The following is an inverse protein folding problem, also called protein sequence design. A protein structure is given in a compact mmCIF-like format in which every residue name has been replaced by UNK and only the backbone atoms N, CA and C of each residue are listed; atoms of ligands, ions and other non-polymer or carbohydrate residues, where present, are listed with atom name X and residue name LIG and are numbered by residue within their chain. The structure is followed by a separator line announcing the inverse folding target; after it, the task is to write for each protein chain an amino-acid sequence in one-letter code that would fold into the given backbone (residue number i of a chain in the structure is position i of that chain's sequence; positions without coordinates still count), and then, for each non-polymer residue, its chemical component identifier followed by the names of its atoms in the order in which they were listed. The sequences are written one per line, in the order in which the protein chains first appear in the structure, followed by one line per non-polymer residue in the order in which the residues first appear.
data_IF_957602954336
#
_entry.id   IF_957602954336
#
_cell.length_a   1.000
_cell.length_b   1.000
_cell.length_c   1.000
_cell.angle_alpha   90.00
_cell.angle_beta   90.00
_cell.angle_gamma   90.00
#
_symmetry.space_group_name_H-M   'P 1'
#
loop_
_entity.id
_entity.type
_entity.pdbx_description
1 polymer ?
#
# COMPACT_ATOMS: atom_id res chain seq x y z
N UNK A 1 -11.54 7.98 1.32
CA UNK A 1 -11.17 7.85 2.75
C UNK A 1 -10.80 9.28 3.45
N UNK A 2 -10.83 8.80 5.12
CA UNK A 2 -10.36 9.44 6.18
C UNK A 2 -9.00 10.41 6.06
N UNK A 3 -8.76 11.32 6.39
CA UNK A 3 -7.07 11.91 6.27
C UNK A 3 -6.39 11.12 7.28
N UNK A 4 -6.92 10.61 7.90
CA UNK A 4 -5.54 10.24 9.27
C UNK A 4 -5.35 8.41 8.55
N UNK A 5 -6.74 8.04 7.86
CA UNK A 5 -6.94 6.78 7.35
C UNK A 5 -5.52 6.73 5.70
N UNK A 6 -5.96 8.01 5.00
CA UNK A 6 -4.89 8.29 4.12
C UNK A 6 -3.31 8.47 4.67
N UNK A 7 -3.06 9.19 5.66
CA UNK A 7 -1.82 9.57 6.15
C UNK A 7 -0.84 8.00 6.64
N UNK A 8 -2.16 6.62 7.44
CA UNK A 8 -1.46 5.54 7.56
C UNK A 8 -1.14 5.14 6.53
N UNK A 9 -1.91 4.90 4.89
CA UNK A 9 -1.55 4.03 3.96
C UNK A 9 -0.28 4.91 3.41
N UNK A 10 0.09 6.12 3.60
CA UNK A 10 1.50 6.87 2.75
C UNK A 10 2.17 6.46 3.46
N UNK A 11 2.28 6.22 5.23
CA UNK A 11 3.50 6.06 5.79
C UNK A 11 3.62 4.87 5.62
N UNK A 12 2.65 3.86 5.62
CA UNK A 12 3.01 2.29 5.39
C UNK A 12 3.82 2.17 3.83
N UNK A 13 3.30 2.68 2.88
CA UNK A 13 3.96 2.54 1.39
C UNK A 13 5.34 2.98 1.26
N UNK A 14 5.49 4.41 2.28
CA UNK A 14 7.01 4.86 2.23
C UNK A 14 8.01 3.97 3.00
N UNK A 15 6.93 3.41 3.71
CA UNK A 15 8.10 2.55 4.66
C UNK A 15 8.72 0.72 3.69
N UNK A 16 8.04 0.84 2.51
CA UNK A 16 8.32 0.10 1.47
C UNK A 16 9.21 0.25 0.45
N UNK A 17 9.67 1.51 0.44
CA UNK A 17 10.81 1.57 -0.04
C UNK A 17 10.41 2.33 -1.92
N UNK A 18 9.23 2.44 -1.99
CA UNK A 18 8.75 2.49 -2.91
C UNK A 18 8.73 4.12 -3.78
N UNK A 19 9.04 4.22 -4.89
CA UNK A 19 9.07 5.49 -5.68
C UNK A 19 7.68 6.34 -5.31
N UNK A 20 7.58 7.77 -5.56
CA UNK A 20 6.25 8.20 -5.19
C UNK A 20 5.31 8.43 -6.25
N UNK A 21 5.94 7.80 -7.63
CA UNK A 21 5.02 7.94 -8.64
C UNK A 21 4.19 6.76 -8.25
N UNK A 22 4.91 5.74 -8.17
CA UNK A 22 4.26 4.27 -7.27
C UNK A 22 3.09 4.61 -6.40
N UNK A 23 3.58 5.27 -5.60
CA UNK A 23 3.04 5.36 -4.41
C UNK A 23 1.60 6.28 -4.67
N UNK A 24 1.32 6.96 -5.21
CA UNK A 24 0.37 7.76 -6.09
C UNK A 24 0.00 7.32 -6.72
N UNK A 25 0.04 6.64 -7.66
CA UNK A 25 -1.08 5.28 -8.17
C UNK A 25 -1.65 4.43 -7.72
N UNK A 26 -0.79 3.62 -6.36
CA UNK A 26 -1.68 2.83 -5.86
C UNK A 26 -2.82 4.05 -4.66
N UNK A 27 -2.78 5.10 -4.24
CA UNK A 27 -3.84 5.90 -3.75
C UNK A 27 -4.36 6.05 -4.75
N UNK A 28 -4.80 6.22 -5.57
CA UNK A 28 -5.31 6.79 -6.93
C UNK A 28 -6.70 5.35 -6.99
N UNK A 29 -5.66 4.19 -7.76
CA UNK A 29 -5.91 2.87 -7.37
C UNK A 29 -6.82 2.65 -6.40
N UNK A 30 -6.33 2.49 -5.16
CA UNK A 30 -7.07 2.08 -3.58
C UNK A 30 -8.88 3.11 -3.76
N UNK A 31 -8.70 4.65 -4.10
CA UNK A 31 -9.97 5.23 -4.36
C UNK A 31 -11.20 4.77 -4.91
N UNK A 32 -9.86 4.60 -6.23
CA UNK A 32 -11.31 3.60 -7.45
C UNK A 32 -11.63 2.61 -7.33
N UNK A 33 -10.73 1.75 -6.32
CA UNK A 33 -11.28 0.20 -6.07
C UNK A 33 -12.65 0.44 -4.83
N UNK A 34 -12.13 1.82 -3.98
CA UNK A 34 -13.29 2.09 -3.09
C UNK A 34 -14.70 2.81 -3.58
N UNK A 35 -14.73 3.05 -5.31
CA UNK A 35 -15.86 3.39 -5.45
C UNK A 35 -15.90 4.99 -6.05
N UNK A 36 -14.95 5.49 -5.94
CA UNK A 36 -14.35 7.11 -6.32
C UNK A 36 -15.02 6.90 -8.01
N UNK A 37 -15.66 7.99 -8.59
CA UNK A 37 -16.39 8.13 -9.97
C UNK A 37 -15.94 9.61 -10.32
N UNK A 38 -14.93 10.27 -9.30
CA UNK A 38 -14.91 11.71 -9.53
C UNK A 38 -13.32 11.57 -9.91
N UNK A 39 -13.15 13.05 -10.48
CA UNK A 39 -11.24 13.39 -10.80
C UNK A 39 -10.55 13.41 -9.64
N UNK A 40 -9.72 12.29 -9.84
CA UNK A 40 -8.58 12.45 -8.68
C UNK A 40 -7.10 12.96 -9.08
N UNK A 41 -6.77 13.69 -8.61
CA UNK A 41 -4.94 14.05 -8.62
C UNK A 41 -4.57 13.54 -7.33
N UNK A 42 -3.15 13.52 -7.33
CA UNK A 42 -2.70 12.93 -6.26
C UNK A 42 -1.27 13.53 -6.33
N UNK A 43 -0.99 14.79 -5.64
CA UNK A 43 0.29 15.05 -4.77
C UNK A 43 1.28 14.64 -3.81
N UNK A 44 2.22 14.06 -3.86
CA UNK A 44 3.26 13.91 -2.46
C UNK A 44 4.76 14.33 -2.60
N UNK A 45 4.70 15.32 -1.49
CA UNK A 45 5.97 15.96 -1.45
C UNK A 45 6.85 15.33 0.27
N UNK A 46 7.67 14.99 0.00
CA UNK A 46 8.73 14.08 0.78
C UNK A 46 9.90 14.96 1.48
N UNK A 47 9.67 15.22 2.92
CA UNK A 47 10.41 16.06 3.58
C UNK A 47 11.74 15.04 4.26
N UNK A 48 13.03 15.79 4.41
CA UNK A 48 13.71 15.17 5.22
C UNK A 48 13.50 14.75 6.44
N UNK A 49 12.92 13.15 6.76
CA UNK A 49 11.96 12.97 7.79
C UNK A 49 10.95 12.59 7.79
N UNK A 50 10.58 11.94 6.61
CA UNK A 50 9.39 11.24 6.03
C UNK A 50 9.68 9.47 6.51
N UNK A 51 8.53 8.83 6.55
CA UNK A 51 9.04 7.44 6.53
C UNK A 51 10.07 6.93 5.60
N UNK A 52 11.12 5.67 6.07
CA UNK A 52 12.21 5.66 5.28
C UNK A 52 11.86 3.98 5.46
N UNK A 53 12.73 3.31 4.17
CA UNK A 53 12.09 1.76 4.05
C UNK A 53 12.76 1.08 4.92
N UNK A 54 12.11 0.64 5.56
CA UNK A 54 12.11 -1.14 6.70
C UNK A 54 11.83 -2.26 6.20
N UNK A 55 13.03 -2.82 6.62
CA UNK A 55 12.99 -4.35 6.39
C UNK A 55 11.83 -5.77 6.98
N UNK A 56 11.46 -5.37 8.03
CA UNK A 56 10.41 -5.46 8.99
C UNK A 56 9.12 -5.59 7.89
N UNK A 57 9.01 -4.14 7.47
CA UNK A 57 7.46 -3.97 6.47
C UNK A 57 7.58 -4.67 5.26
N UNK A 58 8.80 -4.34 4.36
CA UNK A 58 8.96 -5.18 3.43
C UNK A 58 8.45 -6.78 3.54
N UNK A 59 9.12 -7.43 4.48
CA UNK A 59 9.02 -8.64 5.04
C UNK A 59 7.56 -8.94 5.45
N UNK A 60 6.52 -8.26 5.69
CA UNK A 60 5.59 -8.32 5.84
C UNK A 60 4.24 -7.70 4.83
N UNK A 61 4.90 -7.32 4.11
CA UNK A 61 4.17 -6.89 2.56
C UNK A 61 4.26 -8.23 1.54
N UNK A 62 5.62 -8.47 1.37
CA UNK A 62 5.74 -10.07 0.68
C UNK A 62 5.57 -10.93 1.35
N UNK A 63 4.73 -11.32 2.71
CA UNK A 63 4.61 -12.78 3.32
C UNK A 63 2.96 -12.43 3.03
N UNK A 64 2.43 -10.94 2.86
CA UNK A 64 1.09 -10.71 2.91
C UNK A 64 0.99 -11.46 1.20
N UNK A 65 1.28 -10.71 0.28
CA UNK A 65 1.42 -10.81 -1.20
C UNK A 65 1.21 -12.38 -1.18
N UNK A 66 2.14 -12.93 -0.93
CA UNK A 66 2.32 -14.34 -1.01
C UNK A 66 1.05 -15.49 -0.29
N UNK A 67 0.76 -14.70 0.69
CA UNK A 67 -0.55 -15.99 1.06
C UNK A 67 -2.03 -14.83 0.32
N UNK A 68 -2.03 -13.86 -0.18
CA UNK A 68 -3.37 -13.57 -1.01
C UNK A 68 -2.91 -14.58 -2.35
N UNK A 69 -1.66 -14.48 -2.85
CA UNK A 69 -1.54 -15.48 -3.66
C UNK A 69 -1.77 -16.55 -4.23
N UNK A 70 -1.66 -17.54 -2.77
CA UNK A 70 -2.27 -18.63 -2.42
C UNK A 70 -3.66 -18.92 -2.42
N UNK A 71 -3.92 -17.90 -1.71
CA UNK A 71 -6.21 -17.85 -1.58
C UNK A 71 -6.27 -17.58 -3.33
N UNK A 72 -5.91 -16.80 -3.77
CA UNK A 72 -6.67 -16.96 -5.42
C UNK A 72 -6.47 -17.69 -5.96
N UNK A 73 -5.04 -18.26 -5.75
CA UNK A 73 -4.98 -19.28 -6.74
C UNK A 73 -5.73 -20.98 -6.29
N UNK A 74 -6.60 -20.57 -5.15
CA UNK A 74 -7.22 -22.14 -4.41
C UNK A 74 -6.32 -22.97 -3.60
N UNK A 75 -5.30 -22.61 -3.45
CA UNK A 75 -4.39 -23.34 -2.22
C UNK A 75 -5.09 -23.08 -0.82
N UNK A 76 -5.41 -24.28 -0.19
CA UNK A 76 -5.78 -24.06 1.19
C UNK A 76 -4.22 -24.57 2.16
N UNK A 77 -4.26 -22.99 2.78
CA UNK A 77 -3.05 -23.06 3.83
C UNK A 77 -3.73 -24.33 4.52
N UNK A 78 -2.77 -25.76 5.53
CA UNK A 78 -2.68 -26.77 5.84
C UNK A 78 -3.00 -25.99 7.08
N UNK A 79 -4.48 -26.50 8.10
CA UNK A 79 -4.93 -26.16 9.14
C UNK A 79 -3.45 -26.34 10.39
N UNK A 80 -2.95 -25.25 10.97
CA UNK A 80 -2.12 -25.29 11.58
C UNK A 80 -2.86 -25.88 13.10
#
# INVERSE_FOLDING_TARGET
MSGAALAGLVASRLCLGLAPEFLCAQLLDTCLCKGSLDNMTCILVCFPGAPRPCEEAIRKELALDAALGRRVAGEQVPNA
#
